data_IF_096548787992
#
_entry.id   IF_096548787992
#
_cell.length_a   1.000
_cell.length_b   1.000
_cell.length_c   1.000
_cell.angle_alpha   90.00
_cell.angle_beta   90.00
_cell.angle_gamma   90.00
#
_symmetry.space_group_name_H-M   'P 1'
#
loop_
_entity.id
_entity.type
_entity.pdbx_description
1 polymer ?
#
# COMPACT_ATOMS: atom_id res chain seq x y z
N UNK A 1 12.26 -14.24 -4.62
CA UNK A 1 12.01 -13.43 -3.35
C UNK A 1 10.79 -13.89 -2.75
N UNK A 2 10.73 -13.87 -1.74
CA UNK A 2 9.74 -14.24 -0.61
C UNK A 2 9.26 -13.05 0.09
N UNK A 3 7.93 -12.88 -0.55
CA UNK A 3 7.14 -11.83 0.08
C UNK A 3 6.88 -11.53 1.70
N UNK A 4 7.07 -10.37 2.26
CA UNK A 4 6.59 -10.49 3.54
C UNK A 4 5.38 -9.31 3.62
N UNK A 5 4.64 -9.45 4.59
CA UNK A 5 3.60 -8.59 5.24
C UNK A 5 3.61 -8.11 6.12
N UNK A 6 2.89 -7.06 6.72
CA UNK A 6 2.15 -6.85 7.97
C UNK A 6 1.03 -6.93 8.62
N UNK A 7 0.78 -7.73 9.57
CA UNK A 7 -0.42 -8.54 10.07
C UNK A 7 -1.40 -6.84 10.54
N UNK A 8 -2.35 -7.06 10.10
CA UNK A 8 -3.21 -5.46 11.19
C UNK A 8 -3.46 -6.08 12.48
N UNK A 9 -3.46 -7.64 12.95
CA UNK A 9 -4.55 -8.17 14.12
C UNK A 9 -3.19 -8.14 15.41
N UNK A 10 -1.90 -8.58 15.20
CA UNK A 10 -0.84 -8.42 15.70
C UNK A 10 0.54 -7.11 15.95
N UNK A 11 0.34 -6.53 14.53
CA UNK A 11 1.61 -5.67 13.75
C UNK A 11 2.83 -6.05 13.74
N UNK A 12 2.97 -7.68 13.85
CA UNK A 12 4.03 -8.49 13.33
C UNK A 12 4.56 -8.96 11.92
N UNK A 13 5.68 -8.69 11.44
CA UNK A 13 5.64 -8.73 10.30
C UNK A 13 5.56 -10.54 9.77
N UNK A 14 5.42 -10.99 8.91
CA UNK A 14 5.04 -12.76 8.69
C UNK A 14 5.65 -12.70 7.23
N UNK A 15 5.98 -13.95 7.04
CA UNK A 15 6.68 -14.36 5.80
C UNK A 15 5.62 -15.61 5.46
N UNK A 16 4.30 -15.41 4.51
CA UNK A 16 4.09 -16.83 4.29
C UNK A 16 4.46 -17.87 3.37
N UNK A 17 4.32 -18.45 3.02
CA UNK A 17 4.35 -19.82 2.33
C UNK A 17 3.31 -19.02 1.30
N UNK A 18 4.70 -19.43 -0.34
CA UNK A 18 3.70 -19.33 -1.59
C UNK A 18 2.07 -19.26 -1.90
N UNK A 19 1.21 -21.05 -1.07
CA UNK A 19 0.35 -21.18 -1.23
C UNK A 19 -0.36 -20.19 -0.31
N UNK A 20 -0.15 -19.72 0.84
CA UNK A 20 -0.73 -18.97 1.49
C UNK A 20 -0.99 -19.60 2.43
N UNK A 21 -1.08 -20.99 2.84
CA UNK A 21 -1.26 -21.82 3.53
C UNK A 21 -0.52 -22.98 4.09
N UNK A 22 -0.59 -22.56 5.66
CA UNK A 22 0.74 -23.33 6.34
C UNK A 22 0.60 -25.04 6.15
N UNK A 23 1.84 -25.23 5.65
CA UNK A 23 1.38 -27.07 5.45
C UNK A 23 1.81 -27.55 7.04
N UNK A 24 1.19 -28.54 7.29
CA UNK A 24 0.97 -29.44 8.49
C UNK A 24 -0.01 -28.84 9.75
N UNK A 25 -1.02 -27.28 8.97
CA UNK A 25 -1.75 -26.65 9.78
C UNK A 25 -2.88 -26.91 9.18
N UNK A 26 -3.68 -27.72 9.01
CA UNK A 26 -5.31 -27.91 8.13
C UNK A 26 -5.94 -26.34 8.90
N UNK A 27 -6.74 -25.59 7.90
CA UNK A 27 -7.70 -24.59 8.26
C UNK A 27 -6.68 -23.14 8.76
N UNK A 28 -5.34 -22.80 8.76
CA UNK A 28 -4.69 -22.15 8.72
C UNK A 28 -4.30 -21.30 7.52
N UNK A 29 -4.95 -20.39 6.66
CA UNK A 29 -4.03 -19.80 6.18
C UNK A 29 -3.93 -18.23 6.30
N UNK A 30 -2.94 -17.90 5.78
CA UNK A 30 -2.63 -16.90 5.82
C UNK A 30 -3.28 -15.73 4.84
N UNK A 31 -2.64 -14.25 4.83
CA UNK A 31 -4.11 -13.44 3.63
C UNK A 31 -2.76 -12.48 3.81
N UNK A 32 -2.68 -11.38 2.77
CA UNK A 32 -1.82 -10.31 2.57
C UNK A 32 -2.25 -9.05 4.21
N UNK A 33 -2.87 -9.39 4.47
CA UNK A 33 -3.44 -8.97 5.70
C UNK A 33 -3.49 -9.23 7.18
N UNK A 34 -3.26 -10.57 7.69
CA UNK A 34 -3.46 -10.82 8.56
C UNK A 34 -2.00 -12.82 8.45
N UNK A 35 -1.62 -12.67 9.50
CA UNK A 35 -0.72 -14.17 9.77
C UNK A 35 -1.17 -15.05 9.77
N UNK A 36 -2.13 -15.70 9.94
CA UNK A 36 -3.26 -16.76 10.22
C UNK A 36 -3.57 -17.16 10.75
N UNK A 37 -3.24 -16.59 12.51
CA UNK A 37 -3.98 -16.84 13.85
C UNK A 37 -4.85 -17.22 14.27
N UNK A 38 -6.15 -17.35 14.68
CA UNK A 38 -7.18 -16.83 14.75
C UNK A 38 -8.06 -15.64 14.95
N UNK A 39 -6.81 -15.38 16.35
CA UNK A 39 -6.89 -14.24 17.15
C UNK A 39 -6.83 -13.27 15.87
N UNK A 40 -5.91 -13.24 15.06
CA UNK A 40 -5.24 -12.04 14.10
C UNK A 40 -6.27 -12.40 13.09
N UNK A 41 -6.69 -13.26 12.61
CA UNK A 41 -7.70 -13.26 11.37
C UNK A 41 -9.12 -12.29 12.04
N UNK A 42 -9.72 -12.50 13.10
CA UNK A 42 -10.64 -12.16 13.82
C UNK A 42 -10.67 -10.58 13.70
N UNK A 43 -9.64 -10.20 14.49
CA UNK A 43 -8.66 -8.93 14.99
C UNK A 43 -8.76 -8.03 13.36
N UNK A 44 -8.24 -8.45 12.28
CA UNK A 44 -7.89 -7.56 11.17
C UNK A 44 -9.50 -7.79 10.57
N UNK A 45 -10.23 -8.48 10.55
CA UNK A 45 -11.95 -8.62 10.06
C UNK A 45 -12.61 -7.34 10.78
N UNK A 46 -12.12 -7.25 11.88
CA UNK A 46 -13.03 -5.98 12.90
C UNK A 46 -12.56 -4.89 12.98
N UNK A 47 -11.02 -4.50 12.41
CA UNK A 47 -10.28 -3.46 11.94
C UNK A 47 -10.67 -3.38 10.87
N UNK A 48 -11.06 -3.96 9.46
CA UNK A 48 -11.53 -3.48 8.59
C UNK A 48 -13.25 -2.92 8.45
N UNK A 49 -13.71 -4.00 9.18
CA UNK A 49 -15.41 -3.71 9.17
C UNK A 49 -15.51 -2.31 9.87
N UNK A 50 -14.77 -1.69 11.18
CA UNK A 50 -14.78 -0.68 11.76
C UNK A 50 -13.96 0.44 10.70
N UNK A 51 -13.44 0.51 9.45
CA UNK A 51 -13.10 1.35 8.77
C UNK A 51 -14.14 1.71 8.13
N UNK A 52 -14.83 0.72 7.81
CA UNK A 52 -16.28 1.29 6.73
C UNK A 52 -15.40 1.16 5.25
N UNK A 53 -14.15 0.39 4.89
CA UNK A 53 -13.47 0.16 3.51
C UNK A 53 -13.60 -1.08 3.28
N UNK A 54 -14.08 -1.45 2.00
CA UNK A 54 -13.68 -2.68 1.90
C UNK A 54 -12.31 -3.40 1.81
N UNK A 55 -12.48 -4.82 1.94
CA UNK A 55 -11.38 -5.50 2.23
C UNK A 55 -10.67 -5.55 1.06
N UNK A 56 -10.99 -5.52 -0.19
CA UNK A 56 -9.77 -5.05 -1.13
C UNK A 56 -8.90 -4.66 -0.85
N UNK A 57 -9.57 -3.02 -0.62
CA UNK A 57 -8.57 -2.24 -0.60
C UNK A 57 -7.13 -2.19 0.00
N UNK A 58 -7.54 -3.30 1.55
CA UNK A 58 -6.71 -3.43 2.75
C UNK A 58 -5.95 -4.38 2.33
N UNK A 59 -6.03 -5.18 1.35
CA UNK A 59 -5.13 -6.15 0.74
C UNK A 59 -4.86 -5.86 -0.60
N UNK A 60 -5.15 -4.57 -1.02
CA UNK A 60 -3.64 -3.60 -2.29
C UNK A 60 -3.39 -3.07 -1.45
N UNK A 61 -3.66 -2.31 -0.78
CA UNK A 61 -2.36 -1.40 0.20
C UNK A 61 -1.14 -2.85 0.44
N UNK A 62 -1.70 -3.48 1.60
CA UNK A 62 -0.94 -4.90 1.92
C UNK A 62 0.39 -5.01 0.22
N UNK A 63 -0.16 -5.41 -0.24
CA UNK A 63 0.67 -5.87 -1.77
C UNK A 63 1.29 -4.68 -2.56
N UNK A 64 1.01 -3.47 -2.50
CA UNK A 64 1.88 -2.23 -2.61
C UNK A 64 2.70 -2.67 -1.57
N UNK A 65 2.76 -2.24 -0.72
CA UNK A 65 3.47 -1.80 0.57
C UNK A 65 4.86 -3.07 0.27
N UNK A 66 4.45 -4.29 0.33
CA UNK A 66 5.14 -4.97 -0.06
C UNK A 66 6.17 -5.06 -1.82
N UNK A 67 5.69 -4.68 -2.48
CA UNK A 67 6.24 -4.32 -3.54
C UNK A 67 7.13 -2.93 -3.58
N UNK A 68 6.30 -2.04 -2.69
CA UNK A 68 7.49 -1.10 -2.20
C UNK A 68 9.00 -1.24 -1.81
N UNK A 69 8.57 -2.13 -0.52
CA UNK A 69 9.91 -2.98 0.23
C UNK A 69 10.94 -3.46 -0.67
N UNK A 70 9.99 -4.33 -1.59
CA UNK A 70 11.24 -5.42 -2.15
C UNK A 70 11.81 -4.18 -3.62
N UNK A 71 11.35 -3.21 -3.83
CA UNK A 71 12.21 -2.12 -4.92
C UNK A 71 12.65 -0.88 -4.10
N UNK A 72 12.45 -0.93 -2.88
CA UNK A 72 13.74 0.07 -1.80
C UNK A 72 15.20 -0.61 -1.73
N UNK A 73 15.58 -1.61 -2.13
CA UNK A 73 17.02 -2.21 -2.62
C UNK A 73 17.27 -1.51 -3.70
N UNK A 74 16.75 -0.82 -4.75
CA UNK A 74 17.52 -0.19 -5.63
C UNK A 74 17.71 1.36 -5.20
N UNK A 75 18.36 2.10 -6.01
CA UNK A 75 18.73 3.38 -5.78
C UNK A 75 17.73 4.29 -5.80
N UNK A 76 17.22 4.91 -4.89
CA UNK A 76 16.16 5.89 -4.83
C UNK A 76 16.66 6.57 -6.02
N UNK A 77 15.42 6.77 -7.05
CA UNK A 77 15.71 7.48 -8.15
C UNK A 77 14.96 8.73 -7.50
N UNK A 78 16.12 9.56 -8.03
CA UNK A 78 15.79 11.25 -7.41
C UNK A 78 14.80 11.85 -8.43
N UNK A 79 14.09 11.96 -8.60
CA UNK A 79 12.58 12.31 -9.71
C UNK A 79 11.01 12.25 -9.38
N UNK A 80 10.43 11.49 -8.51
CA UNK A 80 9.32 11.46 -8.07
C UNK A 80 8.38 12.82 -7.43
N UNK A 81 9.65 13.70 -7.12
CA UNK A 81 8.87 15.00 -6.81
C UNK A 81 7.49 15.81 -7.30
N UNK A 82 6.30 15.48 -6.90
CA UNK A 82 5.17 15.88 -7.69
C UNK A 82 5.26 17.57 -8.64
N UNK A 83 4.29 17.75 -9.39
CA UNK A 83 3.92 19.18 -9.63
C UNK A 83 2.98 19.00 -9.55
N UNK A 84 2.18 19.18 -8.67
CA UNK A 84 1.31 19.76 -8.29
C UNK A 84 1.25 21.52 -8.91
N UNK A 85 0.25 22.03 -10.19
CA UNK A 85 0.15 22.97 -10.39
C UNK A 85 0.30 23.59 -11.93
N UNK A 86 -0.68 23.08 -12.84
CA UNK A 86 -1.03 24.16 -14.27
C UNK A 86 -2.11 24.02 -14.57
N UNK A 87 -2.87 24.80 -13.67
CA UNK A 87 -4.18 24.99 -14.04
C UNK A 87 -4.30 26.34 -14.65
N UNK A 88 -5.03 26.44 -15.58
CA UNK A 88 -5.18 27.62 -16.53
C UNK A 88 -4.31 28.81 -16.79
N UNK A 89 -4.20 28.96 -18.02
CA UNK A 89 -3.55 30.22 -18.58
C UNK A 89 -4.91 30.73 -19.67
N UNK A 90 -5.09 31.74 -18.36
CA UNK A 90 -6.68 32.59 -18.77
C UNK A 90 -6.74 34.03 -17.88
N UNK A 91 -5.79 34.76 -18.56
CA UNK A 91 -5.73 36.24 -18.43
C UNK A 91 -5.37 37.47 -19.15
N UNK A 92 -5.94 38.10 -19.85
CA UNK A 92 -5.53 39.14 -20.63
C UNK A 92 -4.42 40.13 -20.58
N UNK A 93 -2.86 40.17 -20.65
CA UNK A 93 -2.12 40.85 -20.69
C UNK A 93 -1.99 41.77 -21.58
N UNK A 94 -2.68 43.24 -21.32
CA UNK A 94 -2.96 43.94 -21.91
C UNK A 94 -1.18 44.57 -22.28
N UNK A 95 -1.36 45.20 -23.94
CA UNK A 95 0.10 45.97 -24.33
C UNK A 95 0.46 47.38 -23.60
N UNK A 96 1.88 47.18 -23.43
CA UNK A 96 2.48 48.23 -22.98
C UNK A 96 3.10 48.55 -24.25
N UNK A 97 4.07 49.69 -24.94
CA UNK A 97 4.36 50.44 -25.74
C UNK A 97 5.64 50.37 -25.28
N UNK A 98 6.55 50.12 -26.40
CA UNK A 98 8.09 50.95 -26.17
C UNK A 98 8.22 52.30 -26.16
N UNK A 99 8.37 52.95 -25.32
CA UNK A 99 9.27 54.13 -25.77
C UNK A 99 11.14 53.93 -25.71
N UNK A 100 11.24 54.16 -26.65
CA UNK A 100 12.91 53.74 -27.39
C UNK A 100 12.78 53.76 -28.94
#
# INVERSE_FOLDING_TARGET
MRTWYLCLGCAAHYLPPESMTYPGRPGLAASPVHCGLVQCRTAAQRIIARSGLPAALFEAMALRAARAADTAGGPARPGQRRARGRRSASGPGSARTKLG
#
